data_IF_878409465074
#
_entry.id   IF_878409465074
#
_cell.length_a   1.000
_cell.length_b   1.000
_cell.length_c   1.000
_cell.angle_alpha   90.00
_cell.angle_beta   90.00
_cell.angle_gamma   90.00
#
_symmetry.space_group_name_H-M   'P 1'
#
loop_
_entity.id
_entity.type
_entity.pdbx_description
1 polymer ?
#
# COMPACT_ATOMS: atom_id res chain seq x y z
N UNK A 1 -10.84 20.08 19.57
CA UNK A 1 -10.18 18.58 20.22
C UNK A 1 -8.90 17.87 19.20
N UNK A 2 -8.04 18.04 20.42
CA UNK A 2 -6.28 17.51 20.14
C UNK A 2 -6.05 17.47 18.41
N UNK A 3 -5.27 18.47 18.79
CA UNK A 3 -4.22 18.53 17.85
C UNK A 3 -3.21 17.09 18.07
N UNK A 4 -3.25 15.57 17.70
CA UNK A 4 -2.03 15.11 18.39
C UNK A 4 -1.01 15.33 17.94
N UNK A 5 -0.32 15.39 18.44
CA UNK A 5 1.66 15.78 18.36
C UNK A 5 2.17 14.41 17.67
N UNK A 6 2.46 14.32 16.96
CA UNK A 6 3.30 13.19 16.58
C UNK A 6 4.49 13.48 17.37
N UNK A 7 4.48 12.75 18.53
CA UNK A 7 5.66 13.14 19.47
C UNK A 7 6.62 11.26 19.49
N UNK A 8 6.66 10.71 18.51
CA UNK A 8 7.67 9.88 18.53
C UNK A 8 8.82 10.33 17.88
N UNK A 9 10.24 9.48 17.84
CA UNK A 9 11.38 9.70 17.09
C UNK A 9 11.12 10.05 15.89
N UNK A 10 12.09 10.96 15.60
CA UNK A 10 11.79 11.37 14.44
C UNK A 10 11.82 10.87 12.93
N UNK A 11 11.35 9.63 13.08
CA UNK A 11 11.69 8.48 11.91
C UNK A 11 11.18 8.76 10.81
N UNK A 12 10.04 9.62 10.46
CA UNK A 12 10.26 10.24 9.27
C UNK A 12 11.58 10.86 8.88
N UNK A 13 12.59 11.62 9.86
CA UNK A 13 13.15 12.77 8.82
C UNK A 13 14.39 11.54 8.91
N UNK A 14 14.73 10.42 9.69
CA UNK A 14 15.58 9.41 9.39
C UNK A 14 15.09 8.77 8.34
N UNK A 15 13.73 8.26 8.06
CA UNK A 15 13.61 8.05 6.59
C UNK A 15 13.96 9.16 5.26
N UNK A 16 13.77 10.34 5.40
CA UNK A 16 14.02 11.13 4.31
C UNK A 16 16.08 11.83 4.44
N UNK A 17 16.54 11.19 5.34
CA UNK A 17 17.89 11.62 5.59
C UNK A 17 18.33 10.21 4.78
N UNK A 18 17.75 9.09 5.04
CA UNK A 18 18.49 8.06 4.36
C UNK A 18 18.15 7.73 3.22
N UNK A 19 17.15 8.04 2.77
CA UNK A 19 15.92 8.24 1.02
C UNK A 19 16.89 9.33 0.42
N UNK A 20 17.24 10.68 0.77
CA UNK A 20 18.35 11.72 0.55
C UNK A 20 20.43 11.09 0.13
N UNK A 21 20.35 10.19 0.41
CA UNK A 21 21.60 9.38 0.22
C UNK A 21 22.01 8.10 -0.70
N UNK A 22 20.03 7.66 -0.45
CA UNK A 22 20.52 6.14 -1.59
C UNK A 22 18.71 6.33 -1.87
N UNK A 23 18.62 7.55 -2.87
CA UNK A 23 17.22 7.18 -3.48
C UNK A 23 16.32 6.43 -4.26
N UNK A 24 17.58 5.80 -4.56
CA UNK A 24 16.53 3.92 -4.97
C UNK A 24 16.40 2.75 -4.19
N UNK A 25 16.67 3.22 -3.14
CA UNK A 25 16.68 2.41 -2.03
C UNK A 25 14.92 2.00 -2.34
N UNK A 26 14.39 0.79 -1.64
CA UNK A 26 13.74 -0.05 -1.99
C UNK A 26 12.63 0.45 -0.63
N UNK A 27 11.81 0.63 -0.50
CA UNK A 27 10.82 0.75 0.88
C UNK A 27 10.76 -0.05 1.97
N UNK A 28 11.26 -1.88 1.39
CA UNK A 28 12.08 -2.77 2.42
C UNK A 28 13.08 -2.43 3.15
N UNK A 29 13.61 -2.41 2.07
CA UNK A 29 15.42 -2.08 2.55
C UNK A 29 15.46 -0.95 3.21
N UNK A 30 15.07 0.15 3.45
CA UNK A 30 14.54 1.41 3.99
C UNK A 30 14.58 1.17 5.49
N UNK A 31 13.42 -0.31 5.60
CA UNK A 31 12.72 0.01 6.57
C UNK A 31 13.84 -1.41 7.41
N UNK A 32 14.44 -1.83 7.17
CA UNK A 32 15.23 -3.09 7.25
C UNK A 32 16.30 -2.41 7.74
N UNK A 33 17.27 -1.56 7.10
CA UNK A 33 17.77 -0.64 7.96
C UNK A 33 17.85 0.30 8.70
N UNK A 34 16.60 0.88 8.77
CA UNK A 34 16.17 2.05 9.95
C UNK A 34 15.88 0.99 11.42
N UNK A 35 15.31 0.07 10.81
CA UNK A 35 15.27 -0.87 12.37
C UNK A 35 16.91 -1.62 12.64
N UNK A 36 17.67 -1.82 11.88
CA UNK A 36 19.30 -2.07 12.48
C UNK A 36 19.89 -0.68 13.32
N UNK A 37 19.17 0.56 12.80
CA UNK A 37 19.43 1.60 13.45
C UNK A 37 18.62 1.45 15.20
N UNK A 38 17.66 0.87 15.18
CA UNK A 38 17.18 0.27 16.61
C UNK A 38 15.76 1.93 15.97
N UNK A 39 15.41 2.07 14.62
CA UNK A 39 14.08 2.94 14.68
C UNK A 39 13.50 1.98 13.68
N UNK A 40 12.21 0.95 14.68
CA UNK A 40 11.63 1.14 14.01
C UNK A 40 10.38 1.47 12.96
N UNK A 41 10.29 1.33 11.55
CA UNK A 41 9.33 2.23 10.96
C UNK A 41 9.08 1.03 9.99
N UNK A 42 7.19 1.54 9.92
CA UNK A 42 6.51 0.54 9.47
C UNK A 42 6.31 1.01 7.89
N UNK A 43 6.57 -0.14 6.79
CA UNK A 43 6.95 -0.11 5.39
C UNK A 43 5.51 0.86 4.71
N UNK A 44 4.42 0.98 5.40
CA UNK A 44 3.31 1.97 5.01
C UNK A 44 4.20 3.83 5.17
N UNK A 45 5.19 3.92 6.04
CA UNK A 45 5.38 5.11 6.40
C UNK A 45 6.66 5.42 5.79
N UNK A 46 7.44 4.34 4.82
CA UNK A 46 8.57 5.05 4.32
C UNK A 46 8.08 5.09 3.06
N UNK A 47 6.78 4.26 2.62
CA UNK A 47 6.82 4.86 0.94
C UNK A 47 5.71 5.85 1.31
N UNK A 48 4.91 6.29 1.87
CA UNK A 48 4.27 7.85 2.06
C UNK A 48 5.47 8.64 2.05
N UNK A 49 6.50 8.51 3.08
CA UNK A 49 7.57 9.09 2.99
C UNK A 49 8.76 9.74 1.28
N UNK A 50 8.49 8.42 0.89
CA UNK A 50 9.31 8.41 -0.69
C UNK A 50 8.21 9.04 -1.37
N UNK A 51 6.60 8.78 -1.43
CA UNK A 51 6.06 9.44 -2.76
C UNK A 51 5.76 10.96 -2.06
N UNK A 52 5.58 11.28 -0.83
CA UNK A 52 5.46 13.12 -0.51
C UNK A 52 6.90 13.21 -0.92
N UNK A 53 8.35 12.97 -1.15
CA UNK A 53 9.55 13.08 -1.41
C UNK A 53 9.73 13.33 -2.98
N UNK A 54 8.81 12.69 -3.64
CA UNK A 54 9.41 12.57 -5.28
C UNK A 54 7.78 13.18 -5.63
N UNK A 55 6.94 13.41 -5.06
CA UNK A 55 5.75 14.36 -5.17
C UNK A 55 5.90 15.78 -4.80
N UNK A 56 7.10 15.98 -4.08
CA UNK A 56 7.56 17.48 -3.99
C UNK A 56 8.34 18.19 -5.64
N UNK A 57 9.03 17.29 -6.31
CA UNK A 57 9.22 17.24 -7.51
C UNK A 57 8.03 17.92 -8.53
N UNK A 58 7.02 17.58 -8.24
CA UNK A 58 5.57 18.10 -9.51
C UNK A 58 4.72 18.99 -9.05
N UNK A 59 4.92 19.59 -8.19
CA UNK A 59 3.68 20.37 -7.48
C UNK A 59 3.88 21.79 -6.71
N UNK A 60 4.08 22.72 -7.84
CA UNK A 60 3.78 24.28 -7.70
C UNK A 60 2.50 24.30 -7.66
N UNK A 61 2.16 23.78 -6.71
CA UNK A 61 0.82 24.22 -6.73
C UNK A 61 0.29 26.07 -6.69
N UNK A 62 -0.44 25.99 -8.01
CA UNK A 62 -1.33 27.36 -7.71
C UNK A 62 -2.12 27.00 -6.00
N UNK A 63 -1.89 27.87 -5.47
CA UNK A 63 -2.56 28.13 -4.11
C UNK A 63 -4.03 28.41 -4.12
N UNK A 64 -4.84 27.22 -3.92
CA UNK A 64 -6.20 27.29 -4.11
C UNK A 64 -6.51 27.01 -1.97
N UNK A 65 -7.26 28.00 -1.60
CA UNK A 65 -7.18 28.38 -0.05
C UNK A 65 -8.18 27.09 0.11
N UNK A 66 -8.60 26.91 1.58
CA UNK A 66 -9.05 25.78 2.18
C UNK A 66 -10.57 26.77 2.46
N UNK A 67 -11.42 26.79 1.74
CA UNK A 67 -12.96 27.27 2.48
C UNK A 67 -13.30 26.49 3.10
N UNK A 68 -14.21 26.64 4.18
CA UNK A 68 -15.12 25.71 4.95
C UNK A 68 -16.39 25.79 4.84
N UNK A 69 -17.34 24.72 5.00
CA UNK A 69 -18.63 24.59 5.09
C UNK A 69 -19.31 23.94 3.78
N UNK A 70 -19.90 22.39 3.62
CA UNK A 70 -20.87 22.11 4.62
C UNK A 70 -21.79 20.92 4.28
N UNK A 71 -22.16 19.54 4.80
CA UNK A 71 -22.74 18.94 4.63
C UNK A 71 -23.51 18.81 3.27
N UNK A 72 -23.15 17.70 2.10
CA UNK A 72 -24.58 17.62 1.36
C UNK A 72 -24.49 15.95 1.31
N UNK A 73 -24.92 15.27 2.27
CA UNK A 73 -25.01 13.56 2.25
C UNK A 73 -26.01 13.88 0.59
N UNK A 74 -26.32 12.42 -0.04
CA UNK A 74 -27.17 12.67 -1.62
C UNK A 74 -26.23 13.30 -2.95
N UNK A 75 -26.32 12.82 -3.73
CA UNK A 75 -25.47 12.58 -5.08
C UNK A 75 -24.39 11.15 -5.80
N UNK A 76 -24.86 10.04 -5.18
CA UNK A 76 -24.91 8.24 -5.56
C UNK A 76 -25.29 8.77 -6.86
N UNK A 77 -25.04 8.52 -8.19
CA UNK A 77 -25.52 7.96 -9.06
C UNK A 77 -25.66 6.27 -9.19
N UNK A 78 -26.43 5.81 -8.65
CA UNK A 78 -27.24 4.69 -8.97
C UNK A 78 -26.88 4.46 -10.05
N UNK A 79 -26.19 2.99 -10.15
CA UNK A 79 -26.71 2.45 -11.54
C UNK A 79 -25.24 2.29 -12.51
N UNK A 80 -24.03 2.00 -12.19
CA UNK A 80 -23.08 1.20 -12.59
C UNK A 80 -22.74 0.11 -12.00
N UNK A 81 -22.41 -1.38 -12.27
CA UNK A 81 -22.37 -2.21 -11.93
C UNK A 81 -20.66 -1.99 -12.73
N UNK A 82 -19.54 -1.39 -11.32
CA UNK A 82 -18.01 -1.52 -11.52
C UNK A 82 -18.15 -3.15 -11.82
N UNK A 83 -17.70 -3.47 -13.12
CA UNK A 83 -17.39 -5.33 -13.31
C UNK A 83 -16.77 -5.70 -12.12
N UNK A 84 -17.84 -7.34 -11.91
CA UNK A 84 -17.05 -8.14 -11.08
C UNK A 84 -15.77 -8.81 -11.95
N UNK A 85 -14.77 -7.83 -11.98
CA UNK A 85 -13.37 -8.40 -12.50
C UNK A 85 -12.26 -7.81 -11.97
N UNK A 86 -11.45 -8.88 -11.06
CA UNK A 86 -9.98 -8.50 -10.64
C UNK A 86 -10.24 -7.44 -9.83
N UNK A 87 -10.58 -8.28 -8.53
CA UNK A 87 -10.63 -8.29 -6.59
C UNK A 87 -10.04 -9.01 -6.25
N UNK A 88 -8.67 -9.79 -6.98
CA UNK A 88 -7.88 -10.75 -6.07
C UNK A 88 -7.34 -9.88 -4.92
N UNK A 89 -7.60 -10.03 -3.71
CA UNK A 89 -6.88 -9.50 -2.26
C UNK A 89 -5.17 -9.87 -2.54
N UNK A 90 -4.21 -9.12 -2.42
CA UNK A 90 -2.96 -10.58 -1.79
C UNK A 90 -3.52 -10.97 -0.71
N UNK A 91 -3.75 -11.01 0.15
CA UNK A 91 -4.06 -12.29 0.89
C UNK A 91 -4.74 -13.51 0.38
N UNK A 92 -5.57 -13.21 -0.59
CA UNK A 92 -6.09 -14.36 -1.79
C UNK A 92 -4.93 -15.13 -2.19
N UNK A 93 -4.08 -14.36 -2.93
CA UNK A 93 -3.19 -14.70 -3.45
C UNK A 93 -1.97 -15.56 -2.71
N UNK A 94 -2.11 -14.85 -1.46
CA UNK A 94 -0.68 -15.78 -0.37
C UNK A 94 -1.98 -17.05 -0.25
N UNK A 95 -2.99 -17.05 0.00
CA UNK A 95 -3.65 -18.28 0.35
C UNK A 95 -3.31 -19.25 -0.82
N UNK A 96 -3.76 -18.94 -1.95
CA UNK A 96 -3.14 -19.13 -3.09
C UNK A 96 -2.77 -20.03 -3.37
N UNK A 97 -1.17 -19.41 -3.37
CA UNK A 97 0.12 -20.09 -3.23
C UNK A 97 0.48 -21.02 -2.36
N UNK A 98 -0.41 -20.94 -0.54
CA UNK A 98 -0.33 -21.59 0.11
C UNK A 98 -0.88 -23.07 -0.46
N UNK A 99 -1.82 -23.15 -0.66
CA UNK A 99 -2.60 -23.99 -1.53
C UNK A 99 -2.05 -24.75 -2.46
N UNK A 100 -1.42 -24.29 -3.78
CA UNK A 100 -0.44 -24.50 -4.77
C UNK A 100 1.09 -25.02 -4.25
N UNK A 101 1.31 -24.87 -3.15
CA UNK A 101 2.38 -25.58 -2.38
C UNK A 101 1.91 -26.80 -2.33
N UNK A 102 0.70 -27.07 -1.21
CA UNK A 102 0.32 -28.22 -1.00
C UNK A 102 -0.08 -29.04 -1.45
N UNK A 103 -0.14 -29.01 -2.92
CA UNK A 103 -0.76 -29.66 -3.79
C UNK A 103 0.76 -30.12 -4.60
N UNK A 104 2.03 -29.91 -4.44
CA UNK A 104 2.93 -29.84 -5.47
C UNK A 104 3.43 -28.94 -6.33
N UNK A 105 2.89 -28.07 -6.19
CA UNK A 105 2.87 -26.65 -7.54
C UNK A 105 1.65 -25.75 -8.22
N UNK A 106 1.81 -24.78 -8.55
CA UNK A 106 0.54 -24.21 -9.39
C UNK A 106 -0.12 -25.20 -10.42
N UNK A 107 1.13 -25.59 -11.18
CA UNK A 107 0.66 -26.37 -12.41
C UNK A 107 -0.35 -27.86 -12.01
N UNK A 108 -0.10 -28.62 -10.61
CA UNK A 108 -1.20 -29.46 -10.56
C UNK A 108 -2.08 -28.89 -9.80
N UNK A 109 -1.96 -27.75 -9.12
CA UNK A 109 -3.28 -27.32 -8.53
C UNK A 109 -4.36 -26.75 -9.63
N UNK A 110 -3.80 -26.18 -11.06
CA UNK A 110 -4.55 -26.12 -12.35
C UNK A 110 -5.19 -27.13 -12.53
N UNK A 111 -4.65 -28.45 -12.73
CA UNK A 111 -4.70 -29.47 -13.14
C UNK A 111 -5.95 -30.64 -12.55
N UNK A 112 -6.09 -30.46 -11.08
CA UNK A 112 -7.20 -30.62 -10.31
C UNK A 112 -8.25 -29.94 -10.38
N UNK A 113 -8.27 -28.47 -10.21
CA UNK A 113 -9.04 -27.32 -10.47
C UNK A 113 -10.10 -27.64 -11.37
N UNK A 114 -9.40 -27.94 -12.89
CA UNK A 114 -9.91 -28.17 -13.98
C UNK A 114 -10.22 -29.86 -13.79
N UNK A 115 -9.55 -30.36 -13.37
CA UNK A 115 -10.83 -32.06 -13.02
C UNK A 115 -11.79 -32.06 -11.64
N UNK A 116 -11.90 -31.19 -10.71
CA UNK A 116 -13.54 -31.24 -10.02
C UNK A 116 -14.40 -29.89 -10.68
N UNK A 117 -13.78 -29.38 -11.60
CA UNK A 117 -14.76 -28.23 -12.40
C UNK A 117 -15.56 -29.41 -13.85
N UNK A 118 -15.16 -30.40 -14.18
CA UNK A 118 -15.59 -31.80 -14.76
C UNK A 118 -16.55 -32.57 -13.74
N UNK A 119 -16.46 -32.86 -12.89
CA UNK A 119 -17.40 -33.45 -11.91
C UNK A 119 -18.35 -33.08 -11.25
N UNK A 120 -18.48 -30.88 -11.29
CA UNK A 120 -19.26 -30.18 -10.93
C UNK A 120 -20.24 -30.05 -11.63
#
# INVERSE_FOLDING_TARGET
MAKKRANGPNKSAAIREYLKSKPDAGPTEVATELKKKGIDVALALVSNVKAAMLGKKKKKKKRAKPGPKTGAKSGRPVGRPAGATDKVSLSHLIEAQEFAAKVGGVDQAQSLLKALGKLS
#
